data_IF_726011336661
#
_entry.id   IF_726011336661
#
_cell.length_a   1.000
_cell.length_b   1.000
_cell.length_c   1.000
_cell.angle_alpha   90.00
_cell.angle_beta   90.00
_cell.angle_gamma   90.00
#
_symmetry.space_group_name_H-M   'P 1'
#
loop_
_entity.id
_entity.type
_entity.pdbx_description
1 polymer ?
#
# COMPACT_ATOMS: atom_id res chain seq x y z
N UNK A 1 34.24 18.65 -16.45
CA UNK A 1 32.90 19.27 -17.40
C UNK A 1 32.18 20.36 -16.88
N UNK A 2 32.29 21.01 -15.53
CA UNK A 2 32.28 22.22 -15.34
C UNK A 2 33.65 22.99 -15.53
N UNK A 3 33.93 24.18 -16.33
CA UNK A 3 35.25 24.83 -16.58
C UNK A 3 35.19 26.13 -15.62
N UNK A 4 34.03 26.94 -16.44
CA UNK A 4 33.85 28.01 -15.60
C UNK A 4 32.07 28.25 -15.02
N UNK A 5 31.48 28.24 -14.60
CA UNK A 5 30.34 27.98 -14.01
C UNK A 5 29.94 27.69 -12.64
N UNK A 6 29.50 28.50 -12.28
CA UNK A 6 28.61 27.68 -10.85
C UNK A 6 28.03 26.05 -11.42
N UNK A 7 28.46 25.21 -10.25
CA UNK A 7 27.65 24.23 -10.71
C UNK A 7 26.06 24.41 -10.20
N UNK A 8 25.84 25.26 -9.20
CA UNK A 8 24.51 24.64 -9.08
C UNK A 8 23.58 25.23 -10.72
N UNK A 9 24.25 26.44 -11.07
CA UNK A 9 23.65 26.79 -12.54
C UNK A 9 23.67 25.99 -13.49
N UNK A 10 24.65 25.16 -13.80
CA UNK A 10 24.99 24.75 -14.45
C UNK A 10 23.90 23.84 -15.63
N UNK A 11 24.37 23.75 -17.23
CA UNK A 11 23.08 22.87 -18.05
C UNK A 11 24.13 22.27 -18.91
N UNK A 12 23.99 20.79 -18.94
CA UNK A 12 24.78 19.81 -19.78
C UNK A 12 24.44 20.01 -21.42
N UNK A 13 25.36 20.59 -22.19
CA UNK A 13 25.12 20.28 -23.39
C UNK A 13 24.66 19.35 -24.32
N UNK A 14 24.01 19.16 -25.80
CA UNK A 14 23.23 17.84 -26.09
C UNK A 14 24.94 16.98 -26.53
N UNK A 15 25.58 17.34 -26.65
CA UNK A 15 27.01 16.49 -26.85
C UNK A 15 27.60 15.75 -25.01
N UNK A 16 26.94 16.12 -24.25
CA UNK A 16 27.10 15.81 -22.60
C UNK A 16 26.79 14.36 -22.79
N UNK A 17 27.62 13.06 -21.75
CA UNK A 17 27.25 11.94 -21.83
C UNK A 17 26.04 11.38 -20.80
N UNK A 18 25.74 10.76 -21.26
CA UNK A 18 24.08 10.27 -20.55
C UNK A 18 24.16 10.14 -19.19
N UNK A 19 25.34 9.65 -18.63
CA UNK A 19 25.93 9.95 -16.65
C UNK A 19 25.96 11.39 -16.45
N UNK A 20 26.31 12.02 -17.46
CA UNK A 20 26.58 13.55 -17.37
C UNK A 20 25.36 14.29 -16.74
N UNK A 21 24.16 14.12 -17.91
CA UNK A 21 22.99 14.73 -17.70
C UNK A 21 22.21 14.22 -16.60
N UNK A 22 22.33 12.55 -16.25
CA UNK A 22 21.47 11.66 -15.04
C UNK A 22 21.77 12.82 -13.78
N UNK A 23 22.99 12.95 -13.59
CA UNK A 23 23.61 13.62 -12.33
C UNK A 23 23.04 15.43 -12.38
N UNK A 24 22.91 16.12 -13.52
CA UNK A 24 22.16 17.08 -13.89
C UNK A 24 20.53 16.98 -13.73
N UNK A 25 19.90 16.22 -14.21
CA UNK A 25 18.86 16.13 -13.76
C UNK A 25 18.33 15.68 -12.10
N UNK A 26 19.31 14.98 -11.45
CA UNK A 26 18.93 14.59 -10.08
C UNK A 26 19.25 16.11 -9.50
N UNK A 27 20.02 16.87 -9.63
CA UNK A 27 20.50 18.06 -8.86
C UNK A 27 18.82 19.31 -9.28
N UNK A 28 18.53 19.53 -10.46
CA UNK A 28 17.47 20.12 -10.62
C UNK A 28 16.15 19.58 -9.73
N UNK A 29 16.03 18.40 -9.60
CA UNK A 29 15.49 18.02 -8.41
C UNK A 29 15.49 18.43 -7.21
N UNK A 30 16.68 18.27 -6.61
CA UNK A 30 17.45 18.82 -5.59
C UNK A 30 17.12 20.32 -5.31
N UNK A 31 16.98 21.00 -6.55
CA UNK A 31 16.84 22.85 -6.62
C UNK A 31 15.39 22.84 -5.74
N UNK A 32 14.20 21.76 -6.73
CA UNK A 32 13.06 22.68 -5.94
C UNK A 32 12.70 22.09 -4.33
N UNK A 33 13.53 21.75 -3.53
CA UNK A 33 13.39 21.32 -2.43
C UNK A 33 14.57 21.94 -1.25
N UNK A 34 15.82 22.36 -1.94
CA UNK A 34 16.92 23.14 -0.99
C UNK A 34 17.26 24.21 -1.78
N UNK A 35 18.39 25.38 -1.38
CA UNK A 35 18.33 26.71 -1.83
C UNK A 35 20.11 26.35 -2.23
N UNK A 36 20.48 26.79 -3.13
CA UNK A 36 22.42 26.16 -2.88
C UNK A 36 23.06 26.81 -1.64
N UNK A 37 22.71 27.69 -0.95
CA UNK A 37 23.51 28.04 0.41
C UNK A 37 23.11 27.17 1.21
N UNK A 38 21.51 26.72 1.18
CA UNK A 38 21.33 25.34 2.15
C UNK A 38 22.17 24.00 1.64
N UNK A 39 21.78 23.54 0.89
CA UNK A 39 22.43 22.20 0.54
C UNK A 39 24.36 22.18 0.55
N UNK A 40 24.87 23.72 0.48
CA UNK A 40 26.66 23.72 0.64
C UNK A 40 26.61 23.96 1.92
N UNK A 41 25.80 24.35 3.23
CA UNK A 41 25.88 24.90 4.30
C UNK A 41 25.40 23.45 5.29
N UNK A 42 25.14 22.19 4.47
CA UNK A 42 25.17 21.14 5.12
C UNK A 42 25.75 20.73 6.02
N UNK A 43 25.97 20.55 7.32
CA UNK A 43 27.38 19.90 7.98
C UNK A 43 27.86 18.19 7.07
N UNK A 44 26.76 17.41 7.07
CA UNK A 44 27.01 16.50 6.99
C UNK A 44 26.01 15.78 5.48
N UNK A 45 26.29 16.09 4.31
CA UNK A 45 25.39 14.82 3.63
C UNK A 45 24.85 13.92 3.95
N UNK A 46 22.94 14.04 4.06
CA UNK A 46 22.59 12.72 4.38
C UNK A 46 21.29 12.73 3.34
N UNK A 47 21.99 11.52 2.59
CA UNK A 47 20.54 11.14 1.91
C UNK A 47 19.21 11.05 1.92
N UNK A 48 19.42 10.36 3.34
CA UNK A 48 17.65 10.06 3.94
C UNK A 48 17.02 11.66 4.79
N UNK A 49 17.97 13.13 4.52
CA UNK A 49 17.84 14.03 4.89
C UNK A 49 16.73 14.30 3.33
N UNK A 50 17.71 14.23 2.55
CA UNK A 50 17.57 14.99 1.46
C UNK A 50 16.59 14.12 0.55
N UNK A 51 16.14 12.80 0.61
CA UNK A 51 15.07 12.26 0.19
C UNK A 51 13.97 12.68 0.76
N UNK A 52 13.94 12.75 2.08
CA UNK A 52 12.91 13.07 2.88
C UNK A 52 12.30 14.19 2.49
N UNK A 53 12.98 15.27 1.96
CA UNK A 53 12.65 16.83 1.79
C UNK A 53 11.72 16.74 0.27
N UNK A 54 12.71 16.13 -0.34
CA UNK A 54 12.05 15.39 -2.47
C UNK A 54 10.75 14.83 -2.20
N UNK A 55 10.45 13.86 -1.69
CA UNK A 55 9.15 13.26 -1.16
C UNK A 55 8.26 14.15 -0.57
N UNK A 56 8.85 15.14 0.28
CA UNK A 56 7.72 16.08 1.62
C UNK A 56 6.84 15.47 2.39
N UNK A 57 5.60 15.93 2.78
CA UNK A 57 4.49 14.99 3.75
C UNK A 57 3.73 14.29 2.94
N UNK A 58 4.18 12.51 3.41
CA UNK A 58 3.62 11.74 3.24
C UNK A 58 2.14 11.59 4.28
N UNK A 59 1.07 11.07 2.67
CA UNK A 59 -0.25 11.11 3.43
C UNK A 59 -0.20 10.08 4.27
N UNK A 60 -0.67 10.44 5.68
CA UNK A 60 -1.11 9.31 6.70
C UNK A 60 -2.01 8.47 6.37
N UNK A 61 -1.64 7.09 6.40
CA UNK A 61 -2.47 6.00 6.10
C UNK A 61 -2.57 5.07 7.56
N UNK A 62 -3.21 4.82 7.37
CA UNK A 62 -4.22 4.25 8.80
C UNK A 62 -3.77 2.36 8.86
N UNK A 63 -3.53 2.25 7.33
CA UNK A 63 -3.51 1.10 7.00
C UNK A 63 -2.38 -0.01 7.04
N UNK A 64 -1.55 0.80 7.40
CA UNK A 64 0.23 0.68 7.46
C UNK A 64 0.64 -0.41 8.53
N UNK A 65 -0.10 -0.41 9.87
CA UNK A 65 0.18 -1.01 10.88
C UNK A 65 -0.55 -2.37 10.84
N UNK A 66 -1.53 -2.87 10.17
CA UNK A 66 -1.90 -3.86 10.01
C UNK A 66 -1.41 -4.64 8.89
N UNK A 67 -1.20 -3.99 7.69
CA UNK A 67 -0.73 -4.61 6.43
C UNK A 67 1.12 -5.11 7.11
N UNK A 68 1.66 -3.89 7.78
CA UNK A 68 2.98 -4.09 7.43
C UNK A 68 3.89 -4.66 9.21
N UNK A 69 2.50 -5.42 9.32
CA UNK A 69 2.56 -6.39 10.75
C UNK A 69 3.64 -7.36 11.13
N UNK A 70 4.60 -7.24 12.14
CA UNK A 70 5.47 -8.01 12.27
C UNK A 70 5.14 -9.43 12.32
N UNK A 71 3.71 -9.64 12.75
CA UNK A 71 3.38 -11.16 13.02
C UNK A 71 2.79 -11.49 11.93
N UNK A 72 2.72 -10.64 10.62
CA UNK A 72 2.01 -10.89 9.16
C UNK A 72 3.17 -11.84 8.55
N UNK A 73 2.86 -13.38 7.92
CA UNK A 73 3.36 -13.92 6.77
C UNK A 73 3.45 -12.69 5.46
N UNK A 74 5.04 -12.35 4.86
CA UNK A 74 5.31 -11.65 3.89
C UNK A 74 4.38 -11.79 2.47
N UNK A 75 3.62 -13.36 1.89
CA UNK A 75 2.67 -13.18 1.02
C UNK A 75 1.35 -12.79 1.20
N UNK A 76 1.22 -12.77 2.93
CA UNK A 76 -0.33 -12.39 2.68
C UNK A 76 0.01 -11.06 3.00
N UNK A 77 0.80 -9.99 3.33
CA UNK A 77 1.34 -8.31 3.49
C UNK A 77 0.82 -7.95 2.19
N UNK A 78 1.39 -8.47 1.42
CA UNK A 78 1.49 -8.40 -0.12
C UNK A 78 0.46 -7.75 -0.80
N UNK A 79 -0.68 -9.05 -0.55
CA UNK A 79 -1.92 -9.33 -1.58
C UNK A 79 -3.19 -8.10 -0.41
N UNK A 80 -2.94 -8.10 0.97
CA UNK A 80 -3.47 -7.51 1.84
C UNK A 80 -3.38 -5.92 1.33
N UNK A 81 -2.38 -5.52 1.32
CA UNK A 81 -1.64 -4.36 0.13
C UNK A 81 -2.38 -4.22 -0.56
N UNK A 82 -2.31 -4.68 -1.93
CA UNK A 82 -3.05 -4.44 -3.06
C UNK A 82 -4.57 -4.36 -2.63
N UNK A 83 -5.26 -5.58 -1.66
CA UNK A 83 -6.63 -5.47 -1.26
C UNK A 83 -7.12 -3.97 -0.81
N UNK A 84 -6.20 -3.39 0.41
CA UNK A 84 -6.75 -2.25 1.03
C UNK A 84 -6.64 -1.03 -0.23
N UNK A 85 -5.68 -1.18 -1.25
CA UNK A 85 -6.31 -0.12 -2.44
C UNK A 85 -6.84 -0.41 -3.42
N UNK A 86 -7.87 -1.25 -3.57
CA UNK A 86 -8.77 -2.37 -4.68
C UNK A 86 -7.91 -2.27 -5.33
N UNK A 87 -6.64 -3.42 -5.83
CA UNK A 87 -5.70 -3.44 -6.53
C UNK A 87 -6.14 -4.73 -7.15
N UNK A 88 -6.54 -5.87 -6.51
CA UNK A 88 -6.83 -7.27 -6.69
C UNK A 88 -7.77 -7.31 -7.66
N UNK A 89 -7.94 -8.55 -8.84
CA UNK A 89 -8.39 -8.28 -9.83
C UNK A 89 -9.65 -9.17 -9.55
N UNK A 90 -10.57 -8.58 -9.35
CA UNK A 90 -12.12 -9.05 -8.79
C UNK A 90 -12.50 -9.42 -10.63
N UNK A 91 -13.37 -10.48 -10.31
CA UNK A 91 -14.38 -10.73 -11.57
C UNK A 91 -15.29 -9.26 -11.57
N UNK A 92 -15.85 -8.39 -11.30
CA UNK A 92 -16.25 -7.33 -11.88
C UNK A 92 -15.45 -6.52 -12.31
N UNK A 93 -13.94 -6.29 -12.23
CA UNK A 93 -13.03 -5.30 -13.05
C UNK A 93 -13.06 -6.63 -14.11
N UNK A 94 -11.90 -7.93 -14.03
CA UNK A 94 -12.12 -8.62 -15.47
C UNK A 94 -13.00 -8.28 -16.47
N UNK A 95 -14.54 -8.31 -16.31
CA UNK A 95 -15.89 -8.48 -16.79
C UNK A 95 -15.40 -7.02 -17.23
N UNK A 96 -14.89 -5.77 -16.69
CA UNK A 96 -15.01 -4.76 -17.66
C UNK A 96 -14.19 -4.34 -18.02
N UNK A 97 -13.13 -5.22 -18.26
CA UNK A 97 -12.01 -5.30 -19.44
C UNK A 97 -12.36 -6.32 -20.13
N UNK A 98 -13.08 -7.06 -20.49
CA UNK A 98 -13.47 -8.32 -21.85
C UNK A 98 -12.63 -9.25 -21.36
N UNK A 99 -11.80 -9.67 -20.29
CA UNK A 99 -11.34 -11.01 -20.25
C UNK A 99 -12.89 -12.03 -19.31
N UNK A 100 -13.35 -11.16 -18.46
CA UNK A 100 -14.50 -12.26 -17.94
C UNK A 100 -15.68 -12.07 -18.69
N UNK A 101 -16.86 -12.94 -19.15
CA UNK A 101 -17.87 -13.13 -19.75
C UNK A 101 -19.11 -12.78 -18.20
N UNK A 102 -18.49 -12.89 -17.27
CA UNK A 102 -19.28 -12.69 -15.78
C UNK A 102 -18.65 -11.81 -14.91
N UNK A 103 -19.62 -10.55 -14.60
CA UNK A 103 -18.77 -10.63 -13.01
C UNK A 103 -19.16 -11.04 -11.60
N UNK A 104 -19.55 -12.15 -11.47
CA UNK A 104 -20.10 -12.96 -10.78
C UNK A 104 -19.14 -13.26 -9.58
N UNK A 105 -19.20 -12.93 -8.47
CA UNK A 105 -18.52 -13.75 -7.21
C UNK A 105 -17.92 -15.58 -7.51
N UNK A 106 -16.70 -15.58 -8.16
CA UNK A 106 -16.24 -17.26 -7.66
C UNK A 106 -16.77 -17.86 -6.57
N UNK A 107 -17.03 -16.70 -5.05
CA UNK A 107 -17.29 -17.95 -3.82
C UNK A 107 -18.60 -18.18 -3.90
N UNK A 108 -19.64 -17.09 -4.47
CA UNK A 108 -20.91 -17.48 -3.72
C UNK A 108 -22.09 -17.23 -5.24
N UNK A 109 -21.50 -16.79 -6.17
CA UNK A 109 -22.13 -16.33 -7.57
C UNK A 109 -23.36 -15.73 -7.36
N UNK A 110 -23.25 -14.81 -5.94
CA UNK A 110 -24.76 -14.04 -5.73
C UNK A 110 -24.76 -12.72 -6.48
N UNK A 111 -23.69 -12.39 -6.68
CA UNK A 111 -23.65 -11.00 -7.02
C UNK A 111 -22.06 -10.56 -7.61
N UNK A 112 -21.98 -9.11 -8.47
CA UNK A 112 -20.99 -9.02 -8.89
C UNK A 112 -19.65 -8.54 -7.67
N UNK A 113 -18.76 -9.25 -8.18
CA UNK A 113 -17.25 -8.94 -7.05
C UNK A 113 -16.51 -8.25 -7.56
N UNK A 114 -16.73 -7.04 -6.38
CA UNK A 114 -15.88 -5.98 -5.87
C UNK A 114 -14.85 -6.39 -4.30
N UNK A 115 -14.25 -5.60 -4.12
CA UNK A 115 -13.77 -5.72 -2.75
C UNK A 115 -14.44 -5.72 -1.60
N UNK A 116 -15.31 -4.63 -1.72
CA UNK A 116 -16.64 -5.00 -0.63
C UNK A 116 -16.98 -6.28 -0.41
N UNK A 117 -17.63 -6.38 -1.71
CA UNK A 117 -18.37 -8.01 -1.79
C UNK A 117 -17.46 -9.06 -1.13
N UNK A 118 -16.59 -9.55 -2.05
CA UNK A 118 -15.80 -10.17 -1.95
C UNK A 118 -15.08 -10.47 -0.77
N UNK A 119 -14.62 -9.25 0.18
CA UNK A 119 -14.49 -9.63 1.92
C UNK A 119 -14.96 -9.52 2.98
N UNK A 120 -16.41 -8.90 2.66
CA UNK A 120 -17.44 -8.74 3.72
C UNK A 120 -18.84 -8.86 3.09
N UNK A 121 -19.62 -8.93 2.03
CA UNK A 121 -20.60 -8.71 1.88
C UNK A 121 -21.32 -10.28 1.57
N UNK A 122 -20.26 -11.16 0.30
CA UNK A 122 -20.37 -12.66 -0.15
C UNK A 122 -20.41 -13.27 1.43
N UNK A 123 -21.37 -14.37 0.79
CA UNK A 123 -21.81 -14.87 2.19
C UNK A 123 -20.60 -16.31 2.81
N UNK A 124 -20.21 -16.78 2.16
CA UNK A 124 -18.82 -17.64 2.32
C UNK A 124 -17.83 -16.51 3.21
N UNK A 125 -17.56 -15.40 2.72
CA UNK A 125 -15.87 -14.53 3.38
C UNK A 125 -16.94 -13.82 4.92
N UNK A 126 -18.41 -13.62 4.64
CA UNK A 126 -19.15 -13.57 5.86
C UNK A 126 -18.89 -14.08 7.19
N UNK A 127 -19.05 -15.20 6.70
CA UNK A 127 -19.56 -16.32 7.48
C UNK A 127 -18.10 -16.53 8.47
N UNK A 128 -16.87 -16.79 7.38
CA UNK A 128 -14.94 -16.78 7.86
C UNK A 128 -14.67 -15.61 8.65
N UNK A 129 -15.44 -14.58 8.22
CA UNK A 129 -15.25 -13.28 9.36
C UNK A 129 -15.82 -13.28 10.53
N UNK A 130 -17.46 -13.44 10.70
CA UNK A 130 -18.00 -13.67 11.91
C UNK A 130 -17.07 -14.72 12.93
N UNK A 131 -16.88 -16.03 12.60
CA UNK A 131 -16.05 -17.08 13.26
C UNK A 131 -14.57 -16.24 13.36
N UNK A 132 -13.98 -15.80 12.60
CA UNK A 132 -12.49 -15.03 13.69
C UNK A 132 -12.98 -13.99 14.11
N UNK A 133 -13.83 -13.13 13.98
CA UNK A 133 -14.11 -11.93 15.01
C UNK A 133 -14.74 -12.87 16.76
N UNK A 134 -15.41 -14.00 16.32
CA UNK A 134 -15.50 -13.96 17.59
C UNK A 134 -14.71 -14.62 18.34
N UNK A 135 -13.63 -15.80 17.87
CA UNK A 135 -12.58 -15.88 18.26
C UNK A 135 -11.16 -15.03 19.10
N UNK A 136 -11.35 -13.55 18.07
CA UNK A 136 -10.93 -12.72 18.53
C UNK A 136 -11.50 -12.02 19.52
N UNK A 137 -12.81 -12.11 20.47
CA UNK A 137 -13.18 -11.68 21.06
C UNK A 137 -13.76 -9.85 20.43
N UNK A 138 -13.88 -9.64 18.99
CA UNK A 138 -14.14 -8.46 18.60
C UNK A 138 -15.61 -8.53 18.05
N UNK A 139 -16.25 -7.71 18.43
CA UNK A 139 -17.74 -7.34 18.85
C UNK A 139 -18.47 -6.12 17.19
N UNK A 140 -17.28 -5.64 16.83
CA UNK A 140 -17.24 -4.76 16.08
C UNK A 140 -18.09 -4.95 14.51
N UNK A 141 -19.17 -4.33 13.73
CA UNK A 141 -19.79 -4.40 12.74
C UNK A 141 -18.17 -3.71 11.44
N UNK A 142 -17.20 -4.67 11.11
CA UNK A 142 -16.40 -4.53 10.26
C UNK A 142 -17.22 -4.69 8.54
N UNK A 143 -17.55 -3.70 7.80
CA UNK A 143 -18.14 -3.09 6.58
C UNK A 143 -17.06 -3.40 5.91
N UNK A 144 -15.88 -2.62 5.96
CA UNK A 144 -15.18 -2.63 4.85
C UNK A 144 -13.49 -2.31 5.56
N UNK A 145 -12.34 -2.72 4.54
CA UNK A 145 -11.24 -3.05 5.13
C UNK A 145 -10.76 -1.73 5.35
N UNK A 146 -10.85 -0.54 5.18
CA UNK A 146 -10.33 0.57 5.95
C UNK A 146 -11.08 1.09 7.38
N UNK A 147 -12.36 0.32 7.61
CA UNK A 147 -13.18 0.78 8.56
C UNK A 147 -12.78 -0.18 9.89
N UNK A 148 -12.57 -1.87 9.28
CA UNK A 148 -12.02 -2.37 10.31
C UNK A 148 -10.81 -2.35 10.95
N UNK A 149 -9.65 -1.50 10.13
CA UNK A 149 -8.36 -1.35 10.32
C UNK A 149 -8.74 -0.12 11.86
N UNK A 150 -9.52 1.28 11.27
CA UNK A 150 -9.69 2.17 12.33
C UNK A 150 -9.79 1.78 13.74
N UNK A 151 -11.05 0.75 13.16
CA UNK A 151 -11.79 0.63 14.30
C UNK A 151 -10.95 -0.81 15.14
N UNK A 152 -9.72 -1.58 14.86
CA UNK A 152 -8.59 -2.13 15.36
C UNK A 152 -7.85 -1.34 16.11
N UNK A 153 -7.46 -0.40 15.05
CA UNK A 153 -6.21 0.71 15.59
C UNK A 153 -7.06 1.18 16.82
N UNK A 154 -8.19 1.58 16.97
CA UNK A 154 -8.68 2.51 18.20
C UNK A 154 -9.26 1.46 19.23
N UNK A 155 -9.15 0.32 18.89
CA UNK A 155 -9.34 -0.43 20.24
C UNK A 155 -8.64 -0.06 21.44
N UNK A 156 -9.17 -0.51 22.33
CA UNK A 156 -8.15 -0.47 24.17
C UNK A 156 -7.50 -1.83 24.33
N UNK A 157 -7.11 -2.38 23.06
CA UNK A 157 -6.29 -3.67 23.33
C UNK A 157 -4.99 -3.57 23.52
N UNK A 158 -3.89 -4.62 24.11
CA UNK A 158 -2.42 -3.89 24.14
C UNK A 158 -1.98 -4.32 22.95
N UNK A 159 -0.92 -3.64 22.75
CA UNK A 159 -0.21 -3.78 21.69
C UNK A 159 0.21 -5.32 20.74
N UNK A 160 0.55 -6.09 21.58
CA UNK A 160 0.79 -7.62 21.52
C UNK A 160 -0.75 -8.09 20.70
N UNK A 161 -1.56 -7.67 21.61
CA UNK A 161 -3.52 -7.90 21.17
C UNK A 161 -4.00 -7.62 19.83
N UNK A 162 -3.09 -6.08 19.50
CA UNK A 162 -3.41 -5.65 17.93
C UNK A 162 -2.45 -5.92 17.36
N UNK A 163 -1.54 -6.29 17.29
CA UNK A 163 -0.45 -7.48 16.24
C UNK A 163 -1.05 -8.66 16.07
N UNK A 164 -1.65 -9.30 16.75
CA UNK A 164 -2.44 -10.31 16.52
C UNK A 164 -3.70 -10.21 15.80
N UNK A 165 -4.55 -9.59 16.02
CA UNK A 165 -5.77 -9.44 15.53
C UNK A 165 -5.36 -9.00 14.02
N UNK A 166 -4.51 -7.82 13.67
CA UNK A 166 -4.29 -7.39 12.94
C UNK A 166 -3.31 -9.01 11.85
N UNK A 167 -2.68 -9.43 12.15
CA UNK A 167 -2.25 -10.23 11.72
C UNK A 167 -3.26 -11.72 11.10
N UNK A 168 -4.35 -11.98 12.12
CA UNK A 168 -5.37 -12.58 11.68
C UNK A 168 -6.52 -11.93 10.57
N UNK A 169 -6.29 -10.85 10.31
CA UNK A 169 -7.09 -10.36 9.99
C UNK A 169 -6.42 -10.33 8.07
N UNK A 170 -5.18 -10.04 7.93
CA UNK A 170 -4.53 -9.91 6.89
C UNK A 170 -4.25 -11.44 6.69
N UNK A 171 -4.31 -12.59 7.51
CA UNK A 171 -4.06 -14.00 6.82
C UNK A 171 -5.62 -14.19 6.46
N UNK A 172 -6.81 -13.72 7.16
CA UNK A 172 -8.16 -13.95 6.85
C UNK A 172 -8.20 -13.45 5.22
N UNK A 173 -7.70 -12.32 4.71
CA UNK A 173 -7.78 -11.41 3.35
C UNK A 173 -7.23 -12.78 2.63
N UNK A 174 -6.13 -13.03 3.07
CA UNK A 174 -4.85 -13.83 1.72
C UNK A 174 -5.77 -15.23 1.47
N UNK A 175 -6.42 -15.57 2.80
CA UNK A 175 -7.04 -17.07 2.53
C UNK A 175 -8.15 -17.04 1.46
N UNK A 176 -9.06 -15.96 1.58
CA UNK A 176 -10.15 -15.94 0.80
C UNK A 176 -9.79 -15.43 -0.18
N UNK A 177 -9.05 -14.76 -0.50
CA UNK A 177 -8.59 -14.44 -1.99
C UNK A 177 -7.51 -15.47 -2.99
N UNK A 178 -6.72 -16.80 -2.08
CA UNK A 178 -6.54 -18.16 -1.86
C UNK A 178 -7.79 -18.65 -2.50
N UNK A 179 -8.58 -19.18 -1.81
CA UNK A 179 -9.54 -19.62 -1.79
C UNK A 179 -10.47 -19.41 -3.19
N UNK A 180 -10.66 -18.17 -3.61
CA UNK A 180 -11.38 -17.30 -4.92
C UNK A 180 -10.67 -17.94 -6.05
N UNK A 181 -9.32 -18.13 -6.21
CA UNK A 181 -8.73 -18.20 -7.14
C UNK A 181 -8.16 -19.84 -7.37
N UNK A 182 -8.59 -20.43 -6.03
CA UNK A 182 -8.49 -21.68 -6.67
C UNK A 182 -9.90 -22.50 -6.83
N UNK A 183 -10.88 -21.24 -6.69
CA UNK A 183 -12.40 -21.77 -7.32
C UNK A 183 -12.79 -21.62 -8.95
N UNK A 184 -11.33 -21.30 -9.53
CA UNK A 184 -11.20 -21.18 -10.74
C UNK A 184 -10.36 -22.36 -11.59
#
# INVERSE_FOLDING_TARGET
YVKDGDWWDFVPTSSSSWYWKKICDTKEQIKQVFTATEFCNMPKYSVKLVYNKLIGSKPMVHWDKMVWNRLTVPKHRFISWLAIQHRLQTTAKMARIGVSSTSDCLLCGQAPEDHEHLFFKCPYSSRCLTDLKSWLGIQSSLTTLQRGVRQLSNSNSSKFRKSVMYASMVALIYLIWRSRNSSF
#
